data_IF_000000060878
#
_entry.id   IF_000000060878
#
_cell.length_a   1.000
_cell.length_b   1.000
_cell.length_c   1.000
_cell.angle_alpha   90.00
_cell.angle_beta   90.00
_cell.angle_gamma   90.00
#
_symmetry.space_group_name_H-M   'P 1'
#
loop_
_entity.id
_entity.type
_entity.pdbx_description
1 polymer ?
#
# COMPACT_ATOMS: atom_id res chain seq x y z
N UNK A 1 41.69 -24.96 -42.70
CA UNK A 1 40.78 -24.30 -42.20
C UNK A 1 41.02 -24.47 -40.33
N UNK A 2 40.95 -23.63 -39.86
CA UNK A 2 40.86 -23.35 -38.35
C UNK A 2 40.09 -23.27 -37.50
N UNK A 3 39.14 -23.77 -36.90
CA UNK A 3 38.29 -23.26 -36.08
C UNK A 3 38.49 -22.47 -34.97
N UNK A 4 38.13 -21.34 -34.94
CA UNK A 4 38.65 -20.41 -33.66
C UNK A 4 37.61 -20.90 -32.89
N UNK A 5 38.28 -21.94 -31.72
CA UNK A 5 37.32 -22.30 -30.45
C UNK A 5 37.34 -20.47 -29.69
N UNK A 6 35.86 -20.34 -29.56
CA UNK A 6 35.56 -19.16 -28.62
C UNK A 6 35.52 -19.75 -27.39
N UNK A 7 36.91 -18.89 -26.73
CA UNK A 7 36.12 -19.53 -25.23
C UNK A 7 35.21 -18.57 -24.55
N UNK A 8 34.31 -19.20 -24.02
CA UNK A 8 33.25 -18.67 -23.18
C UNK A 8 34.18 -17.36 -22.43
N UNK A 9 33.41 -15.99 -22.38
CA UNK A 9 34.69 -14.67 -20.96
C UNK A 9 34.09 -15.79 -19.96
N UNK A 10 34.60 -15.63 -18.76
CA UNK A 10 34.87 -16.56 -17.55
C UNK A 10 33.54 -15.26 -17.06
N UNK A 11 32.48 -16.31 -16.64
CA UNK A 11 30.79 -15.64 -15.63
C UNK A 11 31.90 -14.62 -14.94
N UNK A 12 31.41 -13.51 -14.39
CA UNK A 12 31.57 -12.63 -13.80
C UNK A 12 31.83 -12.57 -12.16
N UNK A 13 33.07 -12.81 -11.47
CA UNK A 13 33.34 -13.71 -10.16
C UNK A 13 32.45 -12.49 -9.44
N UNK A 14 31.08 -12.84 -8.83
CA UNK A 14 30.73 -11.63 -8.41
C UNK A 14 31.61 -11.88 -6.44
N UNK A 15 32.28 -10.27 -5.78
CA UNK A 15 33.31 -10.66 -5.02
C UNK A 15 32.07 -10.98 -3.92
N UNK A 16 32.70 -11.13 -2.53
CA UNK A 16 31.96 -11.23 -1.46
C UNK A 16 31.70 -9.96 -0.71
N UNK A 17 32.29 -8.90 -1.10
CA UNK A 17 31.81 -7.28 -0.72
C UNK A 17 30.61 -7.11 -1.72
N UNK A 18 30.19 -7.51 -2.98
CA UNK A 18 28.81 -7.29 -3.72
C UNK A 18 27.75 -8.71 -3.18
N UNK A 19 28.35 -9.66 -2.46
CA UNK A 19 27.34 -10.67 -1.87
C UNK A 19 26.80 -9.51 -0.52
N UNK A 20 27.79 -9.02 0.12
CA UNK A 20 27.52 -8.65 1.83
C UNK A 20 26.40 -7.13 1.38
N UNK A 21 26.89 -6.31 -0.09
CA UNK A 21 25.97 -5.33 -0.21
C UNK A 21 24.66 -5.70 -0.77
N UNK A 22 24.48 -6.86 -1.44
CA UNK A 22 23.45 -7.29 -1.63
C UNK A 22 22.33 -7.83 -0.86
N UNK A 23 23.09 -8.30 0.48
CA UNK A 23 22.33 -8.72 1.37
C UNK A 23 21.82 -7.65 2.36
N UNK A 24 22.75 -6.78 2.27
CA UNK A 24 22.11 -5.17 2.96
C UNK A 24 20.87 -4.83 2.53
N UNK A 25 21.20 -4.79 1.01
CA UNK A 25 20.18 -3.73 0.15
C UNK A 25 18.64 -4.83 0.75
N UNK A 26 18.46 -6.15 0.64
CA UNK A 26 17.71 -7.17 0.84
C UNK A 26 17.01 -6.99 2.11
N UNK A 27 17.82 -6.68 3.42
CA UNK A 27 17.16 -6.56 4.64
C UNK A 27 16.64 -5.62 4.93
N UNK A 28 17.28 -4.39 4.53
CA UNK A 28 16.56 -3.12 4.51
C UNK A 28 15.60 -2.81 3.51
N UNK A 29 15.20 -3.27 2.75
CA UNK A 29 13.95 -3.62 1.43
C UNK A 29 12.96 -4.39 2.58
N UNK A 30 13.19 -5.83 2.86
CA UNK A 30 12.46 -6.63 3.87
C UNK A 30 11.88 -5.95 4.94
N UNK A 31 12.75 -5.32 5.65
CA UNK A 31 12.04 -4.71 7.04
C UNK A 31 10.74 -3.64 7.08
N UNK A 32 11.13 -2.50 5.72
CA UNK A 32 10.15 -2.08 5.02
C UNK A 32 9.36 -2.70 4.82
N UNK A 33 8.91 -3.67 3.86
CA UNK A 33 7.91 -4.24 3.30
C UNK A 33 7.02 -5.00 4.76
N UNK A 34 7.71 -5.78 5.54
CA UNK A 34 7.05 -5.97 6.70
C UNK A 34 6.13 -4.67 7.43
N UNK A 35 6.59 -3.49 7.49
CA UNK A 35 6.27 -2.49 7.42
C UNK A 35 4.97 -2.02 6.96
N UNK A 36 5.43 -2.19 5.53
CA UNK A 36 4.24 -1.94 4.14
C UNK A 36 2.73 -2.90 4.51
N UNK A 37 3.60 -4.27 4.93
CA UNK A 37 2.60 -5.18 5.22
C UNK A 37 1.55 -5.22 5.84
N UNK A 38 1.68 -5.08 7.45
CA UNK A 38 0.56 -4.02 8.18
C UNK A 38 0.08 -3.14 7.82
N UNK A 39 0.62 -1.95 7.38
CA UNK A 39 -0.51 -0.95 6.48
C UNK A 39 -1.22 -1.63 5.68
N UNK A 40 -1.37 -2.22 4.68
CA UNK A 40 -2.00 -2.79 3.62
C UNK A 40 -2.89 -3.46 4.81
N UNK A 41 -2.74 -4.52 5.85
CA UNK A 41 -3.65 -5.03 6.34
C UNK A 41 -4.33 -4.52 6.76
N UNK A 42 -4.50 -3.01 7.41
CA UNK A 42 -4.86 -1.84 8.65
C UNK A 42 -5.86 -1.27 7.32
N UNK A 43 -5.56 -1.35 6.54
CA UNK A 43 -6.33 -0.37 4.95
C UNK A 43 -7.31 -1.77 4.99
N UNK A 44 -7.09 -2.88 4.78
CA UNK A 44 -8.14 -3.57 4.56
C UNK A 44 -9.15 -3.54 5.40
N UNK A 45 -8.99 -3.78 6.90
CA UNK A 45 -9.52 -3.64 8.13
C UNK A 45 -10.73 -2.29 7.65
N UNK A 46 -9.66 -1.46 7.27
CA UNK A 46 -10.79 -0.02 7.38
C UNK A 46 -11.41 -0.12 6.24
N UNK A 47 -11.33 -0.72 5.30
CA UNK A 47 -12.37 -0.81 3.96
C UNK A 47 -13.51 -1.74 4.30
N UNK A 48 -13.36 -3.13 5.10
CA UNK A 48 -14.11 -3.99 5.34
C UNK A 48 -15.53 -2.90 6.32
N UNK A 49 -14.85 -2.24 7.54
CA UNK A 49 -15.41 -1.65 8.79
C UNK A 49 -16.34 -0.66 7.77
N UNK A 50 -15.54 0.01 6.71
CA UNK A 50 -16.76 1.33 5.71
C UNK A 50 -18.08 0.36 5.17
N UNK A 51 -17.12 -0.88 4.51
CA UNK A 51 -18.44 -1.58 4.11
C UNK A 51 -19.49 -2.06 4.94
N UNK A 52 -19.01 -2.62 6.14
CA UNK A 52 -20.14 -3.04 7.29
C UNK A 52 -20.94 -1.96 7.82
N UNK A 53 -20.27 -0.73 7.46
CA UNK A 53 -21.34 0.18 8.22
C UNK A 53 -22.51 0.36 6.97
N UNK A 54 -22.39 0.62 5.92
CA UNK A 54 -23.34 1.10 4.78
C UNK A 54 -24.25 -0.61 4.28
N UNK A 55 -23.76 -1.54 4.51
CA UNK A 55 -24.31 -3.03 4.45
C UNK A 55 -25.52 -2.43 5.60
N UNK A 56 -25.06 -2.37 6.89
CA UNK A 56 -25.53 -2.06 8.77
C UNK A 56 -26.63 -1.43 8.26
N UNK A 57 -26.37 -0.06 7.55
CA UNK A 57 -27.61 1.49 7.33
C UNK A 57 -28.58 0.60 6.11
N UNK A 58 -28.47 -0.24 5.11
CA UNK A 58 -28.95 -0.44 4.28
C UNK A 58 -30.08 -1.91 4.76
N UNK A 59 -29.42 -2.39 5.65
CA UNK A 59 -30.16 -3.73 6.64
C UNK A 59 -31.26 -3.60 7.66
N UNK A 60 -30.88 -2.26 7.82
CA UNK A 60 -31.67 -1.85 8.95
C UNK A 60 -31.15 -2.28 10.34
N UNK A 61 -30.29 -2.77 10.50
CA UNK A 61 -29.73 -3.27 11.33
C UNK A 61 -28.80 -2.21 12.12
N UNK A 62 -28.06 -1.12 11.68
CA UNK A 62 -27.43 0.05 12.24
C UNK A 62 -28.44 1.38 11.66
N UNK A 63 -28.67 1.57 12.94
CA UNK A 63 -29.23 3.75 13.35
C UNK A 63 -28.06 4.38 12.65
N UNK A 64 -28.13 5.48 11.94
CA UNK A 64 -27.83 6.41 11.77
C UNK A 64 -26.47 7.29 12.83
N UNK A 65 -27.55 6.92 13.76
CA UNK A 65 -26.51 7.42 15.46
C UNK A 65 -25.19 6.66 15.45
N UNK A 66 -26.05 5.37 15.29
CA UNK A 66 -24.63 4.16 15.80
C UNK A 66 -23.61 4.20 14.35
N UNK A 67 -23.96 4.53 13.42
CA UNK A 67 -23.26 4.86 12.20
C UNK A 67 -22.51 6.06 12.24
N UNK A 68 -22.87 6.75 12.34
CA UNK A 68 -22.30 8.25 12.22
C UNK A 68 -20.99 7.86 13.95
N UNK A 69 -21.38 7.22 14.64
CA UNK A 69 -20.50 6.74 15.39
C UNK A 69 -19.03 6.24 15.13
N UNK A 70 -19.51 4.71 14.52
CA UNK A 70 -18.16 4.18 14.01
C UNK A 70 -18.06 4.89 12.79
N UNK A 71 -18.26 5.84 12.46
CA UNK A 71 -17.58 6.59 11.04
C UNK A 71 -16.63 7.31 11.81
N UNK A 72 -16.96 8.02 12.66
CA UNK A 72 -15.79 8.55 13.40
C UNK A 72 -14.93 8.41 13.90
N UNK A 73 -14.86 6.85 14.11
CA UNK A 73 -13.71 5.90 14.89
C UNK A 73 -12.84 5.44 13.64
N UNK A 74 -13.86 4.94 12.95
CA UNK A 74 -13.22 4.74 11.51
C UNK A 74 -12.46 6.26 10.73
N UNK A 75 -12.70 7.01 10.69
CA UNK A 75 -12.21 8.73 10.17
C UNK A 75 -10.48 8.36 10.74
N UNK A 76 -10.98 8.45 12.17
CA UNK A 76 -9.49 8.59 13.26
C UNK A 76 -8.29 7.45 13.21
N UNK A 77 -8.91 6.07 12.56
CA UNK A 77 -8.29 4.97 12.01
C UNK A 77 -8.14 4.87 10.87
N UNK A 78 -8.14 5.40 9.64
CA UNK A 78 -7.80 5.86 8.52
C UNK A 78 -7.05 6.63 8.18
N UNK A 79 -7.21 8.27 9.34
CA UNK A 79 -5.84 9.25 9.75
C UNK A 79 -4.78 8.51 9.59
N UNK A 80 -4.71 7.80 11.02
CA UNK A 80 -3.58 7.45 11.41
C UNK A 80 -3.12 6.52 10.63
N UNK A 81 -3.60 5.09 9.58
CA UNK A 81 -2.97 4.55 9.02
C UNK A 81 -2.42 5.23 7.73
N UNK A 82 -2.98 6.27 7.14
CA UNK A 82 -2.35 7.46 6.47
C UNK A 82 -1.17 7.71 6.58
N UNK A 83 -1.24 8.52 7.99
CA UNK A 83 0.01 9.14 8.86
C UNK A 83 1.38 7.64 8.67
N UNK A 84 0.80 6.84 9.03
CA UNK A 84 1.73 5.43 9.16
C UNK A 84 2.74 5.17 7.44
N UNK A 85 1.45 4.75 6.57
CA UNK A 85 2.50 4.82 5.03
C UNK A 85 2.88 6.42 4.77
N UNK A 86 2.67 7.73 5.26
CA UNK A 86 3.63 8.53 5.02
C UNK A 86 4.89 8.72 5.69
N UNK A 87 4.63 8.09 7.03
CA UNK A 87 5.84 7.87 7.62
C UNK A 87 7.07 6.74 7.25
N UNK A 88 6.24 5.47 6.65
CA UNK A 88 7.14 4.77 6.62
C UNK A 88 7.84 4.88 4.70
N UNK A 89 8.84 5.70 4.66
CA UNK A 89 9.45 6.51 3.54
C UNK A 89 10.65 5.21 3.66
N UNK A 90 11.17 5.08 2.62
CA UNK A 90 12.45 4.21 2.03
C UNK A 90 13.83 4.42 3.06
N UNK A 91 14.33 3.53 3.17
CA UNK A 91 15.93 3.93 3.78
C UNK A 91 16.34 4.39 2.71
N UNK A 92 17.51 5.73 3.38
CA UNK A 92 18.46 6.51 2.35
C UNK A 92 19.63 5.79 1.73
N UNK A 93 19.66 4.64 2.19
CA UNK A 93 20.50 3.60 2.48
C UNK A 93 20.32 2.54 1.19
N UNK A 94 19.28 2.38 0.69
CA UNK A 94 18.69 1.39 -0.49
C UNK A 94 19.32 2.29 -1.28
N UNK A 95 20.13 1.54 -2.62
CA UNK A 95 20.38 2.17 -3.78
C UNK A 95 19.30 2.72 -4.49
N UNK A 96 19.72 3.10 -5.36
CA UNK A 96 18.75 4.42 -6.47
C UNK A 96 17.27 3.40 -6.92
N UNK A 97 18.13 2.83 -7.39
CA UNK A 97 16.38 1.96 -7.50
C UNK A 97 15.66 1.24 -6.88
N UNK A 98 16.32 0.23 -5.85
CA UNK A 98 15.59 0.01 -4.81
C UNK A 98 14.62 1.14 -4.36
N UNK A 99 15.48 2.48 -4.13
CA UNK A 99 14.49 3.68 -3.32
C UNK A 99 13.26 3.81 -4.26
N UNK A 100 13.22 3.63 -5.49
CA UNK A 100 12.71 4.38 -6.36
C UNK A 100 11.41 3.61 -6.43
N UNK A 101 11.60 2.03 -6.08
CA UNK A 101 10.52 0.97 -6.47
C UNK A 101 9.55 1.53 -5.37
N UNK A 102 10.24 1.01 -3.74
CA UNK A 102 9.61 1.41 -2.78
C UNK A 102 8.81 2.81 -2.43
N UNK A 103 9.10 4.21 -2.61
CA UNK A 103 8.33 4.56 -3.16
C UNK A 103 8.00 4.83 -4.15
N UNK A 104 7.63 3.95 -5.02
CA UNK A 104 6.14 4.22 -6.04
C UNK A 104 5.27 3.13 -5.35
N UNK A 105 5.85 2.72 -4.73
CA UNK A 105 4.71 1.33 -4.27
C UNK A 105 4.25 2.72 -3.29
N UNK A 106 5.34 2.78 -1.80
CA UNK A 106 4.15 4.01 -1.19
C UNK A 106 3.31 4.90 -1.30
N UNK A 107 4.18 5.84 -2.32
CA UNK A 107 3.43 6.78 -3.39
C UNK A 107 1.61 6.18 -3.27
N UNK A 108 2.21 4.94 -4.51
CA UNK A 108 0.49 5.32 -4.61
C UNK A 108 -0.85 4.29 -3.68
N UNK A 109 0.01 3.67 -2.48
CA UNK A 109 -0.75 3.63 -1.26
C UNK A 109 -0.74 4.96 -0.13
N UNK A 110 -0.50 5.72 -0.41
CA UNK A 110 -0.55 7.55 0.07
C UNK A 110 -1.67 7.82 -0.61
N UNK A 111 -1.70 7.89 -1.90
CA UNK A 111 -2.62 8.21 -2.38
C UNK A 111 -4.36 7.56 -2.25
N UNK A 112 -4.31 6.13 -2.00
CA UNK A 112 -5.25 5.04 -2.28
C UNK A 112 -5.68 6.01 -0.38
N UNK A 113 -4.75 5.50 0.30
CA UNK A 113 -5.10 5.72 1.91
C UNK A 113 -5.90 7.41 2.09
N UNK A 114 -5.45 7.96 1.12
CA UNK A 114 -5.71 9.65 1.38
C UNK A 114 -7.57 9.75 0.66
N UNK A 115 -7.54 8.89 -0.11
CA UNK A 115 -8.83 8.83 -0.79
C UNK A 115 -9.83 8.03 -0.01
N UNK A 116 -9.37 7.04 0.60
CA UNK A 116 -10.28 6.25 1.70
C UNK A 116 -10.42 7.35 2.70
N UNK A 117 -9.52 7.88 3.50
CA UNK A 117 -9.77 9.01 5.07
C UNK A 117 -10.61 9.83 4.18
N UNK A 118 -10.84 10.25 3.19
CA UNK A 118 -11.62 11.29 2.21
C UNK A 118 -12.62 10.91 2.38
N UNK A 119 -13.24 9.91 1.94
CA UNK A 119 -14.85 9.44 1.47
C UNK A 119 -15.50 9.25 2.85
N UNK A 120 -14.58 8.91 3.88
CA UNK A 120 -14.96 8.35 5.11
C UNK A 120 -15.54 9.51 5.89
N UNK A 121 -14.56 10.85 6.11
CA UNK A 121 -15.11 11.95 6.31
C UNK A 121 -16.36 12.56 5.71
N UNK A 122 -16.32 12.42 4.40
CA UNK A 122 -17.37 13.29 3.56
C UNK A 122 -18.69 12.35 3.43
N UNK A 123 -18.71 10.86 4.19
CA UNK A 123 -19.63 10.26 3.98
C UNK A 123 -20.09 10.72 6.14
N UNK A 124 -19.29 10.72 6.92
CA UNK A 124 -19.63 11.26 8.24
C UNK A 124 -20.28 12.20 8.37
N UNK A 125 -19.76 13.51 7.42
CA UNK A 125 -20.13 14.58 7.45
C UNK A 125 -21.65 15.20 6.91
N UNK A 126 -21.98 14.26 5.88
CA UNK A 126 -22.95 14.26 5.28
C UNK A 126 -24.08 13.83 6.18
N UNK A 127 -23.98 12.65 7.08
CA UNK A 127 -24.39 12.14 8.05
C UNK A 127 -24.80 12.89 9.07
N UNK A 128 -24.03 13.47 9.56
CA UNK A 128 -24.30 14.90 10.58
C UNK A 128 -24.78 15.69 9.89
N UNK A 129 -25.07 15.75 8.92
CA UNK A 129 -25.94 16.55 8.18
C UNK A 129 -27.46 16.22 7.96
N UNK A 130 -27.74 15.58 8.28
CA UNK A 130 -29.11 14.48 8.09
C UNK A 130 -29.25 13.78 6.65
N UNK A 131 -28.26 14.00 5.94
CA UNK A 131 -28.61 12.92 4.22
C UNK A 131 -28.86 11.63 4.36
N UNK A 132 -30.01 11.71 3.48
CA UNK A 132 -30.31 10.28 3.41
C UNK A 132 -29.49 8.94 2.84
N UNK A 133 -29.97 7.95 3.23
CA UNK A 133 -29.08 7.11 2.24
C UNK A 133 -28.67 6.58 1.57
N UNK A 134 -29.39 7.15 0.32
CA UNK A 134 -29.17 7.63 -1.30
C UNK A 134 -27.55 9.03 -1.69
N UNK A 135 -28.03 9.87 -0.86
CA UNK A 135 -27.48 10.67 -0.87
C UNK A 135 -25.60 10.10 -0.15
N UNK A 136 -25.93 9.40 1.04
CA UNK A 136 -24.48 8.69 1.34
C UNK A 136 -23.69 7.93 0.39
N UNK A 137 -24.69 7.25 -0.14
CA UNK A 137 -24.33 5.98 -1.08
C UNK A 137 -23.97 6.17 -2.35
N UNK A 138 -24.10 7.23 -3.08
CA UNK A 138 -24.02 8.37 -4.02
C UNK A 138 -22.49 8.98 -3.75
N UNK A 139 -21.98 9.54 -2.39
CA UNK A 139 -21.16 9.94 -1.79
C UNK A 139 -19.77 8.96 -1.94
N UNK A 140 -20.32 7.78 -1.38
CA UNK A 140 -19.00 6.25 -1.20
C UNK A 140 -19.25 6.35 -3.10
N UNK A 141 -20.04 5.60 -3.87
CA UNK A 141 -19.87 4.96 -4.97
C UNK A 141 -18.87 6.21 -5.89
N UNK A 142 -19.58 7.37 -5.82
CA UNK A 142 -18.09 8.50 -6.34
C UNK A 142 -17.20 8.67 -5.86
N UNK A 143 -16.59 8.38 -4.69
CA UNK A 143 -15.01 8.79 -4.27
C UNK A 143 -14.31 7.77 -3.21
N UNK A 144 -15.04 6.50 -3.71
CA UNK A 144 -14.37 5.24 -3.06
C UNK A 144 -13.41 5.25 -4.42
N UNK A 145 -11.87 4.28 -3.67
CA UNK A 145 -10.73 4.23 -4.42
C UNK A 145 -11.11 3.19 -5.23
N UNK A 146 -10.73 3.36 -6.66
CA UNK A 146 -11.20 2.08 -7.55
C UNK A 146 -9.88 0.86 -7.52
N UNK A 147 -9.00 0.79 -6.56
CA UNK A 147 -8.20 -0.16 -5.37
C UNK A 147 -6.69 0.20 -6.01
N UNK A 148 -5.90 -0.63 -4.86
CA UNK A 148 -4.89 0.01 -5.03
C UNK A 148 -4.02 -0.83 -5.85
N UNK A 149 -3.62 -0.38 -6.70
CA UNK A 149 -2.21 -1.32 -7.96
C UNK A 149 -0.87 -0.91 -7.72
N UNK A 150 -0.43 -1.59 -6.76
CA UNK A 150 1.09 -1.92 -6.82
C UNK A 150 1.79 -3.11 -7.28
N UNK A 151 1.41 -3.94 -7.47
CA UNK A 151 2.04 -5.67 -8.29
C UNK A 151 2.89 -5.27 -9.22
N UNK A 152 3.27 -4.30 -9.94
CA UNK A 152 4.33 -4.26 -10.89
C UNK A 152 5.40 -3.93 -10.35
N UNK A 153 5.38 -2.98 -9.30
CA UNK A 153 6.56 -1.96 -8.83
C UNK A 153 6.86 -3.38 -7.35
N UNK A 154 5.64 -4.06 -6.72
CA UNK A 154 6.43 -5.51 -6.06
C UNK A 154 7.25 -6.53 -6.86
N UNK A 155 6.61 -6.51 -7.77
CA UNK A 155 7.20 -8.16 -9.02
C UNK A 155 8.47 -7.24 -8.98
N UNK A 156 8.95 -6.04 -9.62
CA UNK A 156 10.26 -5.74 -9.91
C UNK A 156 10.79 -5.27 -8.86
N UNK A 157 10.15 -5.19 -7.43
CA UNK A 157 11.07 -4.95 -6.50
C UNK A 157 11.57 -6.37 -5.93
N UNK A 158 10.48 -7.09 -5.87
CA UNK A 158 11.08 -9.05 -5.83
C UNK A 158 12.38 -9.49 -6.99
N UNK A 159 12.12 -8.58 -8.36
CA UNK A 159 12.95 -9.52 -9.13
C UNK A 159 14.12 -8.81 -9.25
N UNK A 160 13.98 -7.51 -8.66
CA UNK A 160 15.58 -6.69 -8.27
C UNK A 160 16.07 -7.43 -7.15
N UNK A 161 15.83 -8.06 -5.99
CA UNK A 161 16.47 -8.92 -5.19
C UNK A 161 16.15 -10.29 -4.97
N UNK A 162 15.68 -11.13 -6.56
CA UNK A 162 16.25 -12.00 -6.80
C UNK A 162 16.94 -12.78 -7.68
N UNK A 163 18.04 -11.67 -7.97
CA UNK A 163 19.13 -11.45 -9.30
C UNK A 163 19.98 -12.99 -9.07
N UNK A 164 19.35 -14.22 -9.62
CA UNK A 164 20.52 -15.19 -9.43
C UNK A 164 21.56 -15.09 -9.57
N UNK A 165 22.06 -15.07 -8.44
CA UNK A 165 23.92 -15.67 -8.37
C UNK A 165 24.45 -16.61 -9.87
N UNK A 166 24.77 -16.08 -10.70
CA UNK A 166 25.21 -16.60 -11.98
C UNK A 166 25.71 -18.12 -11.89
#
# INVERSE_FOLDING_TARGET
MGYKIFKPAPSPVITEEVKIEREFQRNLAASWYETHQKNIDQLDRNFRSFQDIFEGMREGKLSYEEAHTRLLDLEENARNTLSNIRNNVPDTRLSDNYYDLIAAIRDKTVRYAEAAYHVTGKVRVALENNADYDTLDNIRVRDIPTGLFVANEVVNLREALEVKDG
#
